data_IF_983561614075
#
_entry.id   IF_983561614075
#
_cell.length_a   1.000
_cell.length_b   1.000
_cell.length_c   1.000
_cell.angle_alpha   90.00
_cell.angle_beta   90.00
_cell.angle_gamma   90.00
#
_symmetry.space_group_name_H-M   'P 1'
#
loop_
_entity.id
_entity.type
_entity.pdbx_description
1 polymer ?
#
# COMPACT_ATOMS: atom_id res chain seq x y z
N UNK A 1 27.45 -66.54 -2.37
CA UNK A 1 26.55 -66.50 -3.73
C UNK A 1 25.75 -65.04 -2.61
N UNK A 2 25.55 -64.09 -3.96
CA UNK A 2 25.40 -62.91 -3.61
C UNK A 2 24.11 -62.86 -4.61
N UNK A 3 23.09 -62.31 -3.59
CA UNK A 3 21.48 -62.05 -4.22
C UNK A 3 21.85 -60.60 -4.83
N UNK A 4 21.53 -60.68 -5.96
CA UNK A 4 21.16 -59.27 -6.77
C UNK A 4 19.68 -59.24 -6.54
N UNK A 5 18.97 -58.13 -6.33
CA UNK A 5 17.97 -57.34 -5.73
C UNK A 5 17.51 -57.01 -7.03
N UNK A 6 16.84 -57.46 -7.55
CA UNK A 6 16.23 -56.18 -8.97
C UNK A 6 14.85 -55.23 -7.89
N UNK A 7 14.99 -54.04 -8.30
CA UNK A 7 13.91 -53.04 -7.84
C UNK A 7 12.85 -53.32 -9.08
N UNK A 8 11.52 -53.66 -8.93
CA UNK A 8 10.45 -53.51 -9.71
C UNK A 8 10.24 -52.61 -10.32
N UNK A 9 9.79 -52.44 -11.86
CA UNK A 9 10.05 -51.03 -12.52
C UNK A 9 8.68 -50.44 -11.76
N UNK A 10 7.67 -51.11 -11.18
CA UNK A 10 6.40 -50.04 -10.70
C UNK A 10 7.31 -49.32 -9.44
N UNK A 11 8.18 -49.84 -8.70
CA UNK A 11 9.04 -48.95 -7.56
C UNK A 11 9.61 -47.58 -7.98
N UNK A 12 10.09 -47.72 -9.25
CA UNK A 12 10.68 -46.64 -9.99
C UNK A 12 9.29 -45.80 -10.22
N UNK A 13 8.34 -45.93 -10.81
CA UNK A 13 7.05 -45.20 -11.22
C UNK A 13 6.54 -44.40 -9.65
N UNK A 14 6.55 -45.02 -8.46
CA UNK A 14 6.47 -44.93 -7.75
C UNK A 14 6.85 -43.03 -6.82
N UNK A 15 8.36 -43.76 -7.08
CA UNK A 15 9.11 -43.05 -6.60
C UNK A 15 9.16 -42.02 -7.40
N UNK A 16 8.57 -41.17 -8.79
CA UNK A 16 8.76 -40.46 -9.87
C UNK A 16 7.48 -39.71 -9.73
N UNK A 17 6.46 -40.38 -9.27
CA UNK A 17 4.54 -39.87 -8.85
C UNK A 17 5.15 -39.06 -7.41
N UNK A 18 5.83 -39.56 -6.66
CA UNK A 18 5.64 -39.05 -4.93
C UNK A 18 6.53 -37.73 -5.14
N UNK A 19 7.83 -37.68 -5.72
CA UNK A 19 8.63 -36.16 -6.31
C UNK A 19 7.53 -35.39 -6.93
N UNK A 20 6.78 -35.77 -7.66
CA UNK A 20 6.10 -35.07 -8.83
C UNK A 20 4.76 -34.48 -7.91
N UNK A 21 4.37 -34.93 -7.00
CA UNK A 21 3.36 -34.43 -5.92
C UNK A 21 3.83 -33.65 -4.64
N UNK A 22 5.71 -33.47 -4.72
CA UNK A 22 5.86 -32.77 -3.64
C UNK A 22 6.04 -31.63 -4.54
N UNK A 23 6.58 -31.66 -5.74
CA UNK A 23 6.93 -30.34 -6.78
C UNK A 23 5.94 -29.75 -7.11
N UNK A 24 4.59 -29.78 -7.29
CA UNK A 24 3.28 -29.34 -7.15
C UNK A 24 2.65 -28.67 -6.16
N UNK A 25 2.96 -29.00 -4.91
CA UNK A 25 3.04 -28.55 -3.58
C UNK A 25 3.43 -27.70 -3.17
N UNK A 26 4.79 -27.43 -3.93
CA UNK A 26 5.79 -26.14 -4.03
C UNK A 26 5.39 -24.65 -4.61
N UNK A 27 4.51 -25.31 -5.83
CA UNK A 27 4.16 -24.40 -6.62
C UNK A 27 2.68 -23.84 -6.33
N UNK A 28 1.98 -24.52 -5.31
CA UNK A 28 0.79 -23.96 -4.69
C UNK A 28 1.05 -22.99 -3.36
N UNK A 29 2.30 -23.63 -2.83
CA UNK A 29 3.20 -22.35 -1.78
C UNK A 29 2.97 -20.81 -2.55
N UNK A 30 2.03 -20.11 -2.21
CA UNK A 30 1.78 -18.41 -2.44
C UNK A 30 2.85 -17.72 -2.19
N UNK A 31 3.64 -17.57 -3.15
CA UNK A 31 4.98 -16.75 -3.23
C UNK A 31 4.45 -15.29 -2.68
N UNK A 32 4.76 -14.93 -1.20
CA UNK A 32 4.72 -13.70 -1.03
C UNK A 32 5.37 -12.80 -1.46
N UNK A 33 4.87 -12.40 -2.44
CA UNK A 33 5.52 -10.96 -3.03
C UNK A 33 5.69 -9.14 -2.67
N UNK A 34 6.76 -9.86 -1.76
CA UNK A 34 7.20 -8.68 -0.94
C UNK A 34 7.89 -7.37 -2.28
N UNK A 35 7.11 -6.53 -2.62
CA UNK A 35 7.55 -5.30 -3.24
C UNK A 35 8.32 -4.80 -2.52
N UNK A 36 9.57 -4.62 -2.50
CA UNK A 36 10.79 -3.18 -1.98
C UNK A 36 10.40 -2.23 -2.84
N UNK A 37 9.88 -1.54 -2.81
CA UNK A 37 10.20 -0.03 -3.29
C UNK A 37 11.57 0.84 -3.39
N UNK A 38 12.62 0.05 -3.99
CA UNK A 38 13.81 0.12 -3.81
C UNK A 38 13.75 0.92 -5.12
N UNK A 39 14.24 2.47 -4.74
CA UNK A 39 14.11 3.40 -5.86
C UNK A 39 15.64 3.37 -6.74
N UNK A 40 15.22 2.90 -8.03
CA UNK A 40 15.73 2.49 -9.43
C UNK A 40 15.48 4.25 -10.23
N UNK A 41 16.66 5.39 -9.53
CA UNK A 41 16.49 6.64 -10.37
C UNK A 41 16.87 5.95 -12.17
N UNK A 42 15.46 6.46 -12.68
CA UNK A 42 15.75 6.51 -14.52
C UNK A 42 15.92 7.73 -15.12
N UNK A 43 16.96 7.95 -15.18
CA UNK A 43 17.67 8.65 -16.11
C UNK A 43 16.91 9.71 -16.92
N UNK A 44 16.58 10.80 -16.04
CA UNK A 44 15.41 11.78 -16.67
C UNK A 44 15.71 13.13 -15.73
N UNK A 45 16.50 13.05 -14.05
CA UNK A 45 16.58 14.34 -13.33
C UNK A 45 15.72 14.94 -13.10
N UNK A 46 14.49 14.27 -13.15
CA UNK A 46 12.94 14.34 -11.97
C UNK A 46 13.58 13.98 -11.02
N UNK A 47 13.40 14.77 -9.68
CA UNK A 47 13.84 13.61 -8.12
C UNK A 47 12.49 13.15 -7.33
N UNK A 48 12.51 12.00 -7.57
CA UNK A 48 11.37 11.30 -7.03
C UNK A 48 10.28 11.90 -5.75
N UNK A 49 9.41 12.01 -6.19
CA UNK A 49 8.60 12.26 -5.22
C UNK A 49 8.36 12.02 -3.70
N UNK A 50 9.46 12.85 -2.79
CA UNK A 50 10.09 12.29 -1.35
C UNK A 50 9.04 11.55 -0.83
N UNK A 51 8.94 10.26 -1.32
CA UNK A 51 7.97 9.57 -0.26
C UNK A 51 8.30 9.41 1.25
N UNK A 52 8.42 10.15 1.83
CA UNK A 52 8.62 9.85 3.60
C UNK A 52 6.89 9.03 4.26
N UNK A 53 7.66 8.19 5.02
CA UNK A 53 6.23 7.29 5.55
C UNK A 53 5.07 7.02 4.55
N UNK A 54 5.32 5.72 3.93
CA UNK A 54 4.78 4.72 3.60
C UNK A 54 3.70 4.00 4.47
N UNK A 55 2.57 4.07 3.61
CA UNK A 55 1.15 2.94 3.70
C UNK A 55 1.03 2.21 2.31
N UNK A 56 0.40 0.94 2.82
CA UNK A 56 0.17 -0.04 1.25
C UNK A 56 -0.59 -0.60 1.87
N UNK A 57 -1.60 -1.16 0.28
CA UNK A 57 -3.49 -2.01 0.45
C UNK A 57 -2.48 -2.67 -0.95
N UNK A 58 -3.46 -3.60 -1.01
CA UNK A 58 -3.58 -4.45 -2.46
C UNK A 58 -4.93 -4.31 -2.00
N UNK A 59 -5.50 -4.65 -3.82
CA UNK A 59 -6.82 -4.70 -3.76
C UNK A 59 -6.96 -6.17 -4.38
N UNK A 60 -8.15 -6.79 -4.93
CA UNK A 60 -8.45 -8.08 -4.92
C UNK A 60 -7.82 -8.28 -6.33
N UNK A 61 -7.46 -7.48 -6.70
CA UNK A 61 -7.13 -7.81 -8.47
C UNK A 61 -4.99 -7.48 -8.74
N UNK A 62 -4.92 -7.69 -7.13
CA UNK A 62 -3.23 -7.21 -7.08
C UNK A 62 -2.49 -6.21 -7.35
N UNK A 63 -3.47 -5.28 -7.30
CA UNK A 63 -2.90 -3.62 -8.04
C UNK A 63 -2.51 -3.16 -6.34
N UNK A 64 -1.70 -2.29 -6.14
CA UNK A 64 -0.84 -2.09 -4.92
C UNK A 64 -1.24 -0.50 -5.01
N UNK A 65 -1.69 0.23 -3.67
CA UNK A 65 -2.14 1.37 -3.81
C UNK A 65 -1.25 2.16 -2.46
N UNK A 66 -0.43 3.27 -2.17
CA UNK A 66 0.86 3.27 -1.63
C UNK A 66 0.38 5.16 -1.22
N UNK A 67 0.31 5.00 -0.05
CA UNK A 67 0.15 6.86 0.59
C UNK A 67 1.18 7.06 1.38
N UNK A 68 1.72 8.36 1.28
CA UNK A 68 2.58 8.62 1.66
C UNK A 68 2.85 9.87 1.64
N UNK A 69 4.20 10.87 1.90
CA UNK A 69 4.10 12.31 1.37
C UNK A 69 5.00 12.73 0.48
N UNK A 70 4.57 13.81 -0.04
CA UNK A 70 5.51 14.11 -1.46
C UNK A 70 6.22 15.85 -0.58
N UNK A 71 7.39 15.93 -1.04
CA UNK A 71 7.87 17.48 -0.28
C UNK A 71 6.83 18.49 -1.34
N UNK A 72 6.43 19.20 -1.27
CA UNK A 72 6.29 20.44 -1.85
C UNK A 72 7.86 21.85 -1.71
N UNK A 73 7.15 22.96 -2.68
CA UNK A 73 8.14 23.67 -2.77
C UNK A 73 8.71 24.65 -1.64
N UNK A 74 7.73 24.73 -0.75
CA UNK A 74 8.35 25.22 0.55
C UNK A 74 8.30 24.35 1.85
N UNK A 75 9.24 23.30 1.30
CA UNK A 75 9.59 21.73 2.23
C UNK A 75 8.35 21.22 3.55
N UNK A 76 7.24 21.39 2.72
CA UNK A 76 6.17 20.63 3.60
C UNK A 76 5.61 19.27 2.66
N UNK A 77 5.40 18.36 3.48
CA UNK A 77 4.65 17.32 3.03
C UNK A 77 3.23 17.43 2.48
N UNK A 78 3.03 16.99 1.02
CA UNK A 78 1.87 16.58 1.03
C UNK A 78 1.63 15.23 0.76
N UNK A 79 0.15 14.75 0.96
CA UNK A 79 -0.53 13.48 0.76
C UNK A 79 -0.30 13.12 -0.45
N UNK A 80 0.59 11.94 -0.85
CA UNK A 80 1.30 11.44 -2.37
C UNK A 80 0.09 10.24 -1.92
N UNK A 81 -1.07 10.15 -2.67
CA UNK A 81 -1.71 8.75 -3.31
C UNK A 81 -1.43 7.96 -4.35
N UNK A 82 -0.88 6.40 -4.72
CA UNK A 82 -0.43 6.22 -5.78
C UNK A 82 -1.12 4.72 -6.09
N UNK A 83 -1.56 4.79 -7.52
CA UNK A 83 -2.16 3.23 -7.65
C UNK A 83 -0.97 2.40 -8.23
N UNK A 84 -0.35 1.36 -8.12
CA UNK A 84 0.50 0.50 -9.33
C UNK A 84 -0.60 -0.85 -9.84
N UNK A 85 -0.21 -1.22 -10.70
CA UNK A 85 -0.54 -2.59 -11.44
C UNK A 85 0.58 -3.64 -10.57
N UNK A 86 -0.01 -5.08 -10.81
CA UNK A 86 0.85 -6.08 -10.09
C UNK A 86 1.74 -6.19 -10.62
N UNK A 87 2.64 -5.55 -11.46
CA UNK A 87 3.90 -5.18 -12.17
C UNK A 87 4.71 -4.32 -11.57
N UNK A 88 4.17 -3.48 -11.00
CA UNK A 88 4.76 -2.42 -10.69
C UNK A 88 4.50 -0.95 -11.24
N UNK A 89 3.94 -1.10 -12.69
CA UNK A 89 3.89 0.54 -13.14
C UNK A 89 2.28 1.17 -12.43
N UNK A 90 3.03 2.24 -12.56
CA UNK A 90 1.75 3.52 -11.79
C UNK A 90 0.40 3.79 -12.69
N UNK A 91 -0.52 3.27 -12.43
CA UNK A 91 -1.66 3.57 -13.03
C UNK A 91 -2.53 5.25 -13.01
N UNK A 92 -1.71 5.60 -11.70
CA UNK A 92 -2.76 7.04 -11.70
C UNK A 92 -1.74 7.72 -9.95
N UNK A 93 -1.55 8.76 -9.99
CA UNK A 93 -1.31 9.46 -8.42
C UNK A 93 -2.56 10.79 -8.32
N UNK A 94 -1.94 10.94 -7.35
CA UNK A 94 -3.11 11.79 -6.72
C UNK A 94 -2.55 12.48 -5.69
N UNK A 95 -2.47 13.80 -5.51
CA UNK A 95 -1.99 14.50 -4.35
C UNK A 95 -3.42 15.32 -3.24
N UNK A 96 -2.95 15.11 -2.24
CA UNK A 96 -4.12 16.34 -1.30
C UNK A 96 -3.24 17.12 -0.59
N UNK A 97 -3.45 18.39 -0.23
CA UNK A 97 -2.58 19.48 -0.01
C UNK A 97 -3.51 20.61 0.59
N UNK A 98 -2.99 21.21 1.98
CA UNK A 98 -3.94 22.04 2.42
C UNK A 98 -3.46 23.09 1.34
N UNK A 99 -3.81 24.66 1.34
CA UNK A 99 -3.36 25.65 0.76
C UNK A 99 -1.99 25.83 1.11
N UNK A 100 -1.34 26.11 0.02
CA UNK A 100 -0.05 25.58 -0.16
C UNK A 100 0.88 25.98 0.94
N UNK A 101 0.84 26.62 1.57
CA UNK A 101 1.88 27.32 3.14
C UNK A 101 1.83 27.21 4.23
N UNK A 102 0.51 25.96 4.67
CA UNK A 102 0.33 26.38 6.29
C UNK A 102 1.12 25.24 6.70
N UNK A 103 1.21 23.73 6.24
CA UNK A 103 2.03 22.84 7.02
C UNK A 103 1.85 21.11 6.21
N UNK A 104 2.21 20.31 7.22
CA UNK A 104 2.16 18.91 7.03
C UNK A 104 0.80 17.96 6.17
N UNK A 105 0.55 17.48 5.43
CA UNK A 105 -0.58 16.35 5.82
C UNK A 105 0.34 15.16 5.33
N UNK A 106 -0.11 14.04 6.29
CA UNK A 106 0.92 12.83 6.55
C UNK A 106 -0.60 11.55 6.64
N UNK A 107 -0.22 10.47 5.82
CA UNK A 107 -1.30 9.62 5.59
C UNK A 107 -0.34 8.56 6.89
N UNK A 108 -1.36 8.22 7.50
CA UNK A 108 -0.99 7.11 8.99
C UNK A 108 -1.40 5.36 8.35
N UNK A 109 -2.67 5.29 7.75
CA UNK A 109 -3.29 4.22 7.26
C UNK A 109 -4.06 4.38 5.96
N UNK A 110 -4.48 3.14 5.46
CA UNK A 110 -5.24 3.37 4.10
C UNK A 110 -6.14 1.64 4.22
N UNK A 111 -7.21 2.14 3.75
CA UNK A 111 -8.05 1.15 3.22
C UNK A 111 -8.83 1.66 2.23
N UNK A 112 -9.63 0.25 1.83
CA UNK A 112 -10.12 0.00 1.04
C UNK A 112 -11.91 -0.36 0.95
N UNK A 113 -12.74 0.03 0.22
CA UNK A 113 -13.99 -0.21 -0.17
C UNK A 113 -14.56 -0.89 -0.66
N UNK A 114 -15.44 -1.96 -0.35
CA UNK A 114 -15.86 -2.85 -1.59
C UNK A 114 -16.21 -2.45 -3.25
N UNK A 115 -15.96 -0.75 -3.35
CA UNK A 115 -16.02 -0.03 -4.86
C UNK A 115 -15.08 0.06 -5.30
N UNK A 116 -13.77 -0.49 -4.22
CA UNK A 116 -12.41 -0.29 -4.29
C UNK A 116 -12.21 1.31 -4.59
N UNK A 117 -13.00 1.96 -3.76
CA UNK A 117 -12.55 3.50 -2.81
C UNK A 117 -11.61 3.37 -2.16
N UNK A 118 -10.80 4.07 -2.17
CA UNK A 118 -9.80 4.70 -0.84
C UNK A 118 -9.86 5.66 0.08
N UNK A 119 -10.12 4.90 1.23
CA UNK A 119 -9.75 5.39 2.56
C UNK A 119 -8.64 5.86 3.09
N UNK A 120 -7.98 7.32 3.00
CA UNK A 120 -6.79 7.18 4.13
C UNK A 120 -6.68 8.02 5.38
N UNK A 121 -6.95 7.45 6.43
CA UNK A 121 -6.41 8.01 7.61
C UNK A 121 -4.64 8.39 7.74
N UNK A 122 -4.90 10.21 8.47
CA UNK A 122 -4.01 10.71 8.74
C UNK A 122 -4.03 11.68 9.76
N UNK A 123 -2.83 12.58 9.62
CA UNK A 123 -2.85 14.36 10.41
C UNK A 123 -2.80 15.41 9.50
N UNK A 124 -3.26 16.25 9.66
CA UNK A 124 -3.21 17.83 8.48
C UNK A 124 -2.51 18.72 9.90
N UNK A 125 -1.75 19.86 9.51
CA UNK A 125 -1.43 20.78 9.99
C UNK A 125 -2.34 21.62 10.21
N UNK A 126 -3.20 21.78 11.08
CA UNK A 126 -4.12 22.75 11.45
C UNK A 126 -3.51 24.48 11.76
N UNK A 127 -3.57 25.26 10.64
CA UNK A 127 -2.78 26.65 11.65
C UNK A 127 -3.19 27.86 11.82
N UNK A 128 -4.16 27.46 12.30
CA UNK A 128 -4.32 29.03 14.02
C UNK A 128 -3.43 28.63 14.89
N UNK A 129 -3.43 27.07 15.25
CA UNK A 129 -3.14 26.95 16.64
C UNK A 129 -1.75 25.99 16.73
N UNK A 130 -1.02 25.92 15.55
CA UNK A 130 0.27 25.75 15.11
C UNK A 130 0.33 23.87 15.19
N UNK A 131 -1.05 23.20 15.25
CA UNK A 131 -0.99 21.65 16.04
C UNK A 131 -1.80 21.24 14.86
N UNK A 132 -1.99 19.68 14.64
CA UNK A 132 -2.27 18.78 14.06
C UNK A 132 -4.01 18.51 14.37
N UNK A 133 -4.49 18.26 13.21
CA UNK A 133 -5.99 17.71 13.35
C UNK A 133 -5.91 16.33 12.93
N UNK A 134 -6.76 15.69 12.93
CA UNK A 134 -6.88 13.89 12.62
C UNK A 134 -7.67 14.10 11.26
N UNK A 135 -7.07 13.36 10.66
CA UNK A 135 -7.81 13.48 8.73
C UNK A 135 -8.23 12.18 8.50
N UNK A 136 -9.62 12.27 7.96
CA UNK A 136 -9.52 11.00 6.89
C UNK A 136 -10.45 11.26 5.71
N UNK A 137 -9.73 10.98 4.18
CA UNK A 137 -10.14 11.09 3.03
C UNK A 137 -10.43 10.37 2.43
N UNK A 138 -11.71 10.46 1.96
CA UNK A 138 -11.96 9.52 0.49
C UNK A 138 -11.61 9.76 -1.02
N UNK A 139 -11.18 9.10 -1.72
CA UNK A 139 -11.10 8.68 -3.28
C UNK A 139 -11.79 7.58 -3.85
N UNK A 140 -12.02 7.99 -5.29
CA UNK A 140 -12.79 7.04 -5.91
C UNK A 140 -11.45 5.96 -6.09
N UNK A 141 -12.01 4.98 -6.92
CA UNK A 141 -11.19 4.34 -7.42
C UNK A 141 -10.57 4.49 -8.54
N UNK A 142 -10.37 5.61 -9.26
CA UNK A 142 -9.60 6.04 -10.14
C UNK A 142 -8.96 7.52 -9.52
N UNK A 143 -8.74 7.30 -8.04
CA UNK A 143 -8.02 8.86 -7.68
C UNK A 143 -8.60 9.76 -7.29
N UNK A 144 -9.57 10.10 -7.77
CA UNK A 144 -10.64 11.48 -7.91
C UNK A 144 -10.80 11.37 -5.95
N UNK A 145 -10.73 12.70 -5.77
CA UNK A 145 -11.47 13.09 -4.03
C UNK A 145 -12.52 13.04 -4.36
N UNK A 146 -13.10 12.36 -3.47
CA UNK A 146 -14.56 12.49 -3.26
C UNK A 146 -15.02 13.24 -1.79
N UNK A 147 -13.96 13.00 -0.64
CA UNK A 147 -14.06 14.18 0.27
C UNK A 147 -13.12 13.80 1.34
N UNK A 148 -12.82 14.92 2.62
CA UNK A 148 -12.20 14.95 3.65
C UNK A 148 -13.02 15.34 4.76
N UNK A 149 -12.23 14.97 5.56
CA UNK A 149 -13.04 15.38 6.97
C UNK A 149 -11.45 15.72 8.08
N UNK A 150 -11.65 16.57 8.97
CA UNK A 150 -10.92 16.90 10.31
C UNK A 150 -11.41 16.51 11.23
N UNK A 151 -10.46 15.99 12.04
CA UNK A 151 -11.27 16.46 13.23
C UNK A 151 -10.25 17.13 14.16
N UNK A 152 -10.78 18.02 15.03
CA UNK A 152 -10.11 18.48 16.28
C UNK A 152 -10.83 18.18 17.72
N UNK A 153 -10.08 17.77 18.47
CA UNK A 153 -10.31 17.15 19.67
C UNK A 153 -10.99 18.57 20.69
N UNK A 154 -11.92 18.93 22.05
CA UNK A 154 -12.34 20.03 22.28
C UNK A 154 -11.18 20.79 23.33
N UNK A 155 -9.61 19.43 23.03
CA UNK A 155 -8.70 20.57 24.07
C UNK A 155 -7.98 21.70 22.80
N UNK A 156 -8.17 21.57 21.61
CA UNK A 156 -7.59 21.71 20.75
C UNK A 156 -5.99 21.37 20.73
N UNK A 157 -5.32 19.99 21.14
CA UNK A 157 -3.98 19.61 20.89
C UNK A 157 -3.77 19.07 19.67
N UNK A 158 -3.20 18.24 20.01
CA UNK A 158 -2.10 17.43 18.63
C UNK A 158 -3.36 16.12 18.52
N UNK A 159 -4.21 16.03 17.89
CA UNK A 159 -5.04 14.89 17.41
C UNK A 159 -4.18 14.90 16.21
N UNK A 160 -4.25 13.09 15.81
CA UNK A 160 -3.53 12.21 15.07
C UNK A 160 -4.55 11.19 14.68
N UNK A 161 -4.68 11.13 13.07
CA UNK A 161 -5.41 9.62 12.98
C UNK A 161 -4.72 8.70 12.73
N UNK A 162 -4.39 7.86 13.64
CA UNK A 162 -3.70 6.65 13.27
C UNK A 162 -3.97 5.37 12.54
N UNK A 163 -5.36 4.99 12.62
CA UNK A 163 -5.62 3.56 11.86
C UNK A 163 -7.01 3.64 11.33
N UNK A 164 -7.32 2.82 10.13
CA UNK A 164 -8.60 2.86 9.82
C UNK A 164 -8.84 1.52 9.54
N UNK A 165 -10.03 1.31 9.89
CA UNK A 165 -10.76 0.17 9.19
C UNK A 165 -11.92 -0.03 8.34
N UNK A 166 -12.27 -0.92 7.67
CA UNK A 166 -13.92 -0.54 6.79
C UNK A 166 -14.38 -1.84 7.31
N UNK A 167 -15.39 -1.55 8.28
CA UNK A 167 -16.15 -2.60 8.55
C UNK A 167 -17.14 -3.21 7.62
N UNK A 168 -17.87 -4.39 7.68
CA UNK A 168 -18.42 -5.47 7.50
C UNK A 168 -19.50 -4.67 6.30
N UNK A 169 -19.76 -3.34 6.80
CA UNK A 169 -21.30 -2.02 6.62
C UNK A 169 -20.21 -1.82 5.33
N UNK A 170 -19.40 -1.91 4.70
CA UNK A 170 -18.74 -0.49 3.91
C UNK A 170 -18.66 0.81 4.44
N UNK A 171 -18.04 0.79 5.73
CA UNK A 171 -18.39 2.07 6.47
C UNK A 171 -16.85 2.37 7.08
#
# INVERSE_FOLDING_TARGET
MKKLYFTPPWLRALIFFALWLNALSALLCAQEKTFYLEEWYAATGQQAESVDRLVSITDASSNFYVAGGQLNQYGKYDLLLTKYDDTGYELWSTTFNLPDSTGNVIAADIALDNSGNVIVAGTVYNGPSNNYDALTIKFNSSGAKQWHKTYNGAGSFYDGGTYIYIDSGDN
#
